data_IF_767117166081
#
_entry.id   IF_767117166081
#
_cell.length_a   1.000
_cell.length_b   1.000
_cell.length_c   1.000
_cell.angle_alpha   90.00
_cell.angle_beta   90.00
_cell.angle_gamma   90.00
#
_symmetry.space_group_name_H-M   'P 1'
#
loop_
_entity.id
_entity.type
_entity.pdbx_description
1 polymer ?
#
# COMPACT_ATOMS: atom_id res chain seq x y z
N UNK A 1 4.01 10.83 -13.78
CA UNK A 1 4.64 11.02 -12.64
C UNK A 1 4.75 12.46 -12.18
N UNK A 2 3.51 13.20 -12.26
CA UNK A 2 3.70 14.38 -11.63
C UNK A 2 3.11 15.06 -10.21
N UNK A 3 2.60 13.87 -9.77
CA UNK A 3 1.71 13.93 -8.62
C UNK A 3 2.38 12.98 -7.84
N UNK A 4 3.22 11.96 -7.85
CA UNK A 4 3.91 11.03 -7.11
C UNK A 4 5.44 11.19 -6.98
N UNK A 5 6.00 11.08 -5.83
CA UNK A 5 7.43 10.93 -6.04
C UNK A 5 8.16 9.70 -6.30
N UNK A 6 8.81 9.62 -6.84
CA UNK A 6 10.14 8.14 -6.58
C UNK A 6 10.81 8.44 -6.56
N UNK A 7 10.88 6.98 -5.62
CA UNK A 7 12.21 7.30 -4.44
C UNK A 7 12.89 5.47 -4.85
N UNK A 8 14.41 5.26 -5.22
CA UNK A 8 14.93 4.32 -5.00
C UNK A 8 15.35 3.95 -3.54
N UNK A 9 15.08 2.58 -3.34
CA UNK A 9 15.34 1.58 -2.40
C UNK A 9 16.65 0.93 -2.29
N UNK A 10 17.41 1.49 -3.64
CA UNK A 10 18.96 0.71 -3.59
C UNK A 10 19.68 1.19 -2.60
N UNK A 11 20.46 -0.20 -1.90
CA UNK A 11 21.32 0.10 -1.10
C UNK A 11 20.57 0.01 0.30
N UNK A 12 19.73 -0.23 0.63
CA UNK A 12 18.91 -0.20 1.77
C UNK A 12 17.65 -1.39 1.79
N UNK A 13 17.94 -1.72 2.70
CA UNK A 13 16.38 -3.42 2.91
C UNK A 13 15.18 -2.52 3.08
N UNK A 14 14.77 -1.69 2.54
CA UNK A 14 13.49 -0.92 2.55
C UNK A 14 12.48 -2.15 2.14
N UNK A 15 12.63 -2.56 0.84
CA UNK A 15 11.40 -3.48 -0.14
C UNK A 15 11.28 -4.75 0.69
N UNK A 16 12.77 -5.17 1.09
CA UNK A 16 12.10 -6.78 2.45
C UNK A 16 11.53 -6.12 3.34
N UNK A 17 11.99 -5.06 4.03
CA UNK A 17 11.08 -4.81 5.64
C UNK A 17 9.90 -4.65 5.09
N UNK A 18 9.52 -4.39 3.60
CA UNK A 18 7.82 -3.84 3.89
C UNK A 18 7.20 -4.36 2.41
N UNK A 19 7.86 -5.84 2.47
CA UNK A 19 6.98 -6.88 1.61
C UNK A 19 7.04 -6.38 -0.04
N UNK A 20 7.95 -5.62 -0.13
CA UNK A 20 8.50 -5.03 -1.39
C UNK A 20 9.41 -6.09 -2.23
N UNK A 21 9.79 -6.87 -1.86
CA UNK A 21 10.89 -7.48 -2.08
C UNK A 21 11.02 -8.92 -1.66
N UNK A 22 11.38 -10.36 -2.11
CA UNK A 22 11.02 -11.38 -1.71
C UNK A 22 12.41 -11.70 -1.23
N UNK A 23 13.02 -12.86 -0.31
CA UNK A 23 14.23 -13.64 0.52
C UNK A 23 15.49 -13.97 -0.71
N UNK A 24 14.85 -13.89 -2.25
CA UNK A 24 15.50 -14.29 -3.09
C UNK A 24 16.12 -12.83 -3.65
N UNK A 25 15.58 -11.51 -3.50
CA UNK A 25 16.06 -10.23 -3.89
C UNK A 25 15.21 -10.34 -4.84
N UNK A 26 14.09 -10.85 -5.35
CA UNK A 26 13.02 -10.55 -6.78
C UNK A 26 11.75 -9.05 -6.12
N UNK A 27 11.73 -8.34 -6.95
CA UNK A 27 10.47 -7.20 -6.97
C UNK A 27 9.40 -8.04 -6.62
N UNK A 28 8.26 -7.86 -5.81
CA UNK A 28 6.81 -8.13 -5.26
C UNK A 28 6.04 -6.71 -5.24
N UNK A 29 5.14 -7.03 -5.90
CA UNK A 29 4.11 -5.55 -5.83
C UNK A 29 3.60 -5.19 -4.50
N UNK A 30 3.74 -4.48 -3.52
CA UNK A 30 3.27 -4.15 -2.13
C UNK A 30 2.84 -2.93 -1.95
N UNK A 31 1.77 -2.67 -1.52
CA UNK A 31 1.34 -1.17 -0.87
C UNK A 31 1.07 -1.28 0.46
N UNK A 32 1.81 -0.15 1.34
CA UNK A 32 2.11 0.02 2.78
C UNK A 32 1.44 1.65 2.71
N UNK A 33 0.89 1.73 4.07
CA UNK A 33 0.52 3.16 4.43
C UNK A 33 1.36 3.40 5.58
N UNK A 34 1.79 4.43 5.60
CA UNK A 34 2.68 4.90 7.10
C UNK A 34 2.02 6.07 7.33
N UNK A 35 1.87 6.50 9.01
CA UNK A 35 1.70 7.67 9.31
C UNK A 35 2.84 8.53 9.89
N UNK A 36 2.62 9.63 10.11
CA UNK A 36 3.88 10.31 11.07
C UNK A 36 2.60 10.95 12.31
N UNK A 37 3.18 11.06 13.31
CA UNK A 37 2.56 11.57 14.83
C UNK A 37 4.15 11.57 15.46
N UNK A 38 3.75 13.24 15.94
CA UNK A 38 4.90 13.39 16.90
C UNK A 38 6.39 13.20 16.74
N UNK A 39 6.57 13.27 15.50
CA UNK A 39 7.55 13.52 14.75
C UNK A 39 8.06 11.68 14.14
N UNK A 40 7.16 10.91 14.66
CA UNK A 40 7.43 9.55 14.39
C UNK A 40 6.96 8.81 13.41
N UNK A 41 7.28 7.82 12.66
CA UNK A 41 6.50 6.82 11.93
C UNK A 41 6.34 5.69 12.07
N UNK A 42 5.48 5.48 11.68
CA UNK A 42 4.56 4.12 11.85
C UNK A 42 3.83 3.37 10.77
N UNK A 43 4.19 2.35 10.58
CA UNK A 43 3.41 1.28 9.88
C UNK A 43 2.09 1.02 10.41
N UNK A 44 0.84 1.40 9.44
CA UNK A 44 -0.39 1.73 9.56
C UNK A 44 -1.05 0.31 9.10
N UNK A 45 -1.04 0.45 7.99
CA UNK A 45 -1.36 -0.47 6.91
C UNK A 45 -0.68 -1.26 5.91
N UNK A 46 -0.46 -2.49 5.45
CA UNK A 46 0.09 -3.15 4.55
C UNK A 46 -1.01 -4.37 3.83
N UNK A 47 -0.58 -4.61 2.18
CA UNK A 47 -1.73 -5.25 1.55
C UNK A 47 -0.72 -7.14 1.71
N UNK A 48 -1.54 -7.66 2.25
CA UNK A 48 -1.27 -9.42 2.45
C UNK A 48 -1.60 -9.83 1.90
N UNK A 49 -1.89 -9.91 0.20
CA UNK A 49 -2.35 -10.98 -0.48
C UNK A 49 -1.45 -11.77 -1.29
N UNK A 50 -0.13 -11.63 -0.61
CA UNK A 50 1.07 -12.21 -1.57
C UNK A 50 0.86 -13.57 -1.90
N UNK A 51 1.90 -14.54 -2.29
CA UNK A 51 2.30 -15.81 -3.02
C UNK A 51 1.50 -17.12 -2.15
N UNK A 52 1.13 -16.75 -1.40
CA UNK A 52 0.22 -18.21 -0.32
C UNK A 52 -1.50 -17.83 -0.21
N UNK A 53 -1.45 -16.77 -1.07
CA UNK A 53 -3.26 -16.33 -1.27
C UNK A 53 -4.00 -16.56 -2.16
N UNK A 54 -3.37 -16.82 -3.33
CA UNK A 54 -3.73 -16.98 -4.39
C UNK A 54 -4.67 -18.48 -4.21
N UNK A 55 -5.45 -18.68 -5.41
CA UNK A 55 -6.13 -19.75 -5.49
C UNK A 55 -5.13 -20.57 -6.48
N UNK A 56 -5.16 -22.09 -6.10
CA UNK A 56 -4.86 -23.08 -7.03
C UNK A 56 -4.60 -22.60 -8.93
N UNK A 57 -3.34 -22.41 -9.19
CA UNK A 57 -3.12 -21.84 -10.60
C UNK A 57 -3.91 -20.42 -10.80
N UNK A 58 -3.74 -19.49 -9.75
CA UNK A 58 -3.78 -18.12 -9.84
C UNK A 58 -2.81 -17.47 -10.07
N UNK A 59 -2.26 -15.96 -10.09
CA UNK A 59 -1.44 -15.30 -9.87
C UNK A 59 -1.82 -14.24 -8.65
N UNK A 60 -0.62 -13.99 -7.52
CA UNK A 60 -0.98 -13.36 -6.74
C UNK A 60 -1.77 -11.77 -6.96
N UNK A 61 -3.55 -11.65 -6.58
CA UNK A 61 -4.15 -10.51 -6.79
C UNK A 61 -3.75 -9.31 -5.56
N UNK A 62 -2.27 -9.28 -5.15
CA UNK A 62 -1.79 -8.66 -4.42
C UNK A 62 -2.25 -6.49 -4.34
N UNK A 63 -1.14 -5.90 -4.33
CA UNK A 63 -1.37 -4.68 -4.62
C UNK A 63 -2.02 -3.89 -5.53
N UNK A 64 -2.75 -4.82 -6.75
CA UNK A 64 -3.77 -4.03 -7.58
C UNK A 64 -4.81 -4.90 -7.53
N UNK A 65 -5.64 -3.67 -6.38
CA UNK A 65 -6.69 -3.07 -7.12
C UNK A 65 -7.66 -2.53 -5.88
N UNK A 66 -7.15 -1.41 -5.30
CA UNK A 66 -7.54 -0.27 -4.66
C UNK A 66 -8.79 0.46 -5.65
N UNK A 67 -10.21 0.61 -4.95
CA UNK A 67 -11.24 1.19 -5.68
C UNK A 67 -10.59 2.59 -5.36
N UNK A 68 -10.19 3.39 -6.47
CA UNK A 68 -9.09 4.05 -6.08
C UNK A 68 -9.34 5.36 -4.98
N UNK A 69 -10.35 5.74 -4.76
CA UNK A 69 -10.86 6.92 -3.95
C UNK A 69 -11.57 6.25 -2.71
N UNK A 70 -12.12 5.41 -2.90
CA UNK A 70 -12.83 5.09 -1.55
C UNK A 70 -11.89 3.87 -0.42
N UNK A 71 -11.34 2.74 -1.17
CA UNK A 71 -10.02 2.36 -0.03
C UNK A 71 -9.56 3.35 0.30
N UNK A 72 -8.66 4.53 -0.65
CA UNK A 72 -8.13 5.31 -0.40
C UNK A 72 -8.11 5.91 1.19
N UNK A 73 -8.97 6.07 0.93
CA UNK A 73 -9.69 6.99 2.26
C UNK A 73 -9.94 6.31 3.64
N UNK A 74 -10.47 5.13 3.26
CA UNK A 74 -10.30 3.74 4.72
C UNK A 74 -9.07 3.67 5.12
N UNK A 75 -8.13 3.71 4.26
CA UNK A 75 -6.31 3.12 4.56
C UNK A 75 -5.84 4.17 5.60
N UNK A 76 -6.44 5.05 5.48
CA UNK A 76 -6.14 6.58 6.48
C UNK A 76 -6.68 6.16 8.05
N UNK A 77 -6.24 6.90 8.87
CA UNK A 77 -6.55 6.61 10.38
C UNK A 77 -8.20 7.07 10.76
N UNK A 78 -8.01 8.19 9.59
CA UNK A 78 -9.35 8.61 10.09
C UNK A 78 -10.12 7.98 9.53
N UNK A 79 -10.47 6.94 8.56
CA UNK A 79 -11.16 6.44 7.44
C UNK A 79 -11.49 7.36 6.53
N UNK A 80 -12.73 7.13 5.80
CA UNK A 80 -13.56 8.11 4.74
C UNK A 80 -14.50 8.51 5.95
N UNK A 81 -14.50 8.64 6.93
CA UNK A 81 -15.46 9.34 7.57
C UNK A 81 -16.70 8.68 7.42
N UNK A 82 -18.25 9.36 8.33
CA UNK A 82 -19.56 8.94 8.22
C UNK A 82 -20.43 9.28 7.49
N UNK A 83 -19.97 10.40 6.90
CA UNK A 83 -21.16 10.89 6.23
C UNK A 83 -20.05 11.55 4.90
N UNK A 84 -19.05 11.10 4.39
CA UNK A 84 -18.81 11.04 2.99
C UNK A 84 -19.17 10.30 2.08
N UNK A 85 -19.49 10.68 0.87
CA UNK A 85 -19.97 10.31 -1.04
C UNK A 85 -18.99 11.15 -1.74
N UNK A 86 -19.07 11.04 -2.84
CA UNK A 86 -18.02 11.23 -3.73
C UNK A 86 -19.64 12.62 -4.23
N UNK A 87 -18.63 13.85 -4.65
CA UNK A 87 -19.76 14.76 -4.78
C UNK A 87 -18.71 15.30 -5.95
N UNK A 88 -19.48 16.18 -7.13
CA UNK A 88 -19.12 17.10 -8.03
C UNK A 88 -18.21 17.80 -7.89
N UNK A 89 -18.15 18.75 -6.77
CA UNK A 89 -17.63 19.77 -5.90
C UNK A 89 -17.16 19.89 -4.68
N UNK A 90 -16.24 19.91 -4.04
CA UNK A 90 -16.00 19.92 -2.70
C UNK A 90 -15.51 21.20 -2.27
#
# INVERSE_FOLDING_TARGET
WRHLQLYSSADNGFNQAYAGEDPQGEDVPAFNVFTRRDGVLRHFWAAEMGAVTPDPGQDPRGAPDPMPIWNLLDLTPAGRGKDWYPKLSY
#
